data_IF_185065135854
#
_entry.id   IF_185065135854
#
_cell.length_a   1.000
_cell.length_b   1.000
_cell.length_c   1.000
_cell.angle_alpha   90.00
_cell.angle_beta   90.00
_cell.angle_gamma   90.00
#
_symmetry.space_group_name_H-M   'P 1'
#
loop_
_entity.id
_entity.type
_entity.pdbx_description
1 polymer ?
#
# COMPACT_ATOMS: atom_id res chain seq x y z
N UNK A 1 -15.00 0.30 -34.82
CA UNK A 1 -13.42 0.80 -35.10
C UNK A 1 -13.61 2.31 -33.87
N UNK A 2 -12.85 2.37 -32.70
CA UNK A 2 -12.97 3.36 -32.45
C UNK A 2 -11.92 4.06 -32.16
N UNK A 3 -12.61 5.63 -32.35
CA UNK A 3 -11.73 6.67 -32.52
C UNK A 3 -10.68 6.31 -31.86
N UNK A 4 -9.77 7.02 -32.57
CA UNK A 4 -7.85 6.87 -32.60
C UNK A 4 -8.00 7.69 -31.59
N UNK A 5 -7.71 7.71 -29.82
CA UNK A 5 -7.52 8.69 -29.22
C UNK A 5 -6.30 9.59 -29.49
N UNK A 6 -6.06 10.83 -29.70
CA UNK A 6 -5.04 11.28 -30.03
C UNK A 6 -3.80 11.58 -28.61
N UNK A 7 -2.57 11.68 -28.64
CA UNK A 7 -1.20 11.65 -28.50
C UNK A 7 -1.55 12.96 -27.47
N UNK A 8 -1.12 13.36 -25.99
CA UNK A 8 -0.99 13.76 -25.40
C UNK A 8 0.20 15.12 -25.71
N UNK A 9 0.16 16.10 -26.70
CA UNK A 9 0.67 17.02 -26.87
C UNK A 9 1.69 17.73 -26.10
N UNK A 10 2.98 18.20 -26.03
CA UNK A 10 3.95 18.76 -25.21
C UNK A 10 3.55 20.49 -25.68
N UNK A 11 3.71 21.77 -24.86
CA UNK A 11 3.68 22.96 -25.33
C UNK A 11 4.57 23.22 -26.59
N UNK A 12 5.33 22.20 -26.84
CA UNK A 12 6.00 22.55 -28.51
C UNK A 12 5.43 21.97 -29.70
N UNK A 13 4.15 21.45 -28.92
CA UNK A 13 3.58 20.49 -30.29
C UNK A 13 4.12 18.93 -30.41
N UNK A 14 5.17 18.51 -29.97
CA UNK A 14 5.63 17.14 -29.65
C UNK A 14 4.47 16.26 -28.75
N UNK A 15 4.36 14.86 -29.41
CA UNK A 15 3.55 14.26 -28.41
C UNK A 15 4.75 13.63 -26.88
N UNK A 16 3.72 13.53 -25.91
CA UNK A 16 4.50 13.00 -24.61
C UNK A 16 5.01 11.63 -24.93
N UNK A 17 6.43 11.64 -24.93
CA UNK A 17 6.68 9.72 -25.00
C UNK A 17 6.29 9.15 -23.47
N UNK A 18 5.59 8.37 -23.46
CA UNK A 18 5.32 8.05 -22.02
C UNK A 18 5.28 6.87 -22.38
N UNK A 19 5.50 5.77 -21.01
CA UNK A 19 6.43 4.32 -20.35
C UNK A 19 5.32 3.83 -19.12
N UNK A 20 5.11 2.95 -19.50
CA UNK A 20 4.42 2.10 -18.01
C UNK A 20 5.85 1.01 -17.70
N UNK A 21 6.13 1.46 -16.25
CA UNK A 21 7.10 0.65 -15.75
C UNK A 21 6.40 -0.16 -14.67
N UNK A 22 7.17 -1.79 -14.95
CA UNK A 22 6.62 -2.72 -13.91
C UNK A 22 7.84 -3.34 -13.50
N UNK A 23 8.42 -3.83 -12.22
CA UNK A 23 9.28 -4.27 -11.30
C UNK A 23 8.27 -5.66 -11.77
N UNK A 24 9.38 -6.61 -11.81
CA UNK A 24 8.87 -8.75 -11.71
C UNK A 24 10.19 -9.00 -11.06
N UNK A 25 9.40 -10.27 -10.25
CA UNK A 25 10.08 -11.48 -10.11
C UNK A 25 9.27 -12.52 -10.17
N UNK A 26 9.99 -13.61 -10.81
CA UNK A 26 9.17 -15.04 -10.35
C UNK A 26 7.81 -15.03 -10.74
N UNK A 27 6.75 -14.01 -11.37
CA UNK A 27 5.95 -13.74 -11.34
C UNK A 27 4.94 -13.79 -12.91
N UNK A 28 5.54 -14.59 -13.63
CA UNK A 28 4.88 -14.65 -15.25
C UNK A 28 3.64 -14.65 -15.64
N UNK A 29 2.84 -15.78 -14.69
CA UNK A 29 1.74 -15.54 -15.05
C UNK A 29 0.61 -14.72 -15.10
N UNK A 30 1.07 -13.92 -13.40
CA UNK A 30 -0.26 -12.23 -13.13
C UNK A 30 0.88 -11.68 -14.67
N UNK A 31 2.19 -11.54 -14.36
CA UNK A 31 2.54 -10.53 -15.60
C UNK A 31 1.65 -10.78 -16.68
N UNK A 32 1.88 -11.74 -17.07
CA UNK A 32 0.79 -12.49 -18.72
C UNK A 32 -0.24 -11.19 -18.59
N UNK A 33 -1.24 -11.51 -17.65
CA UNK A 33 -2.47 -10.63 -16.94
C UNK A 33 -2.17 -9.90 -17.12
N UNK A 34 -1.45 -8.84 -16.95
CA UNK A 34 -1.10 -7.41 -16.58
C UNK A 34 -0.76 -6.96 -18.43
N UNK A 35 -0.19 -7.50 -18.67
CA UNK A 35 0.81 -7.35 -20.47
C UNK A 35 -0.13 -7.76 -21.32
N UNK A 36 -1.52 -8.34 -21.36
CA UNK A 36 -2.77 -8.38 -22.09
C UNK A 36 -3.36 -7.02 -21.72
N UNK A 37 -3.61 -6.56 -20.40
CA UNK A 37 -4.41 -5.23 -20.28
C UNK A 37 -3.95 -4.19 -20.58
N UNK A 38 -2.59 -3.94 -20.91
CA UNK A 38 -1.95 -2.87 -21.28
C UNK A 38 -1.68 -3.14 -22.84
N UNK A 39 -1.92 -4.36 -23.34
CA UNK A 39 -1.77 -4.21 -24.85
C UNK A 39 -3.19 -3.70 -25.47
N UNK A 40 -4.66 -3.97 -24.76
CA UNK A 40 -5.30 -3.30 -24.86
C UNK A 40 -6.06 -2.04 -25.06
N UNK A 41 -5.19 -0.94 -24.32
CA UNK A 41 -5.60 -0.17 -23.11
C UNK A 41 -5.95 0.94 -24.50
N UNK A 42 -6.87 2.11 -23.99
CA UNK A 42 -7.59 3.03 -25.19
C UNK A 42 -6.34 4.00 -25.91
N UNK A 43 -5.55 4.48 -24.47
CA UNK A 43 -4.74 4.73 -25.15
C UNK A 43 -3.10 4.28 -25.48
N UNK A 44 -2.81 4.67 -26.48
CA UNK A 44 -2.03 3.51 -27.52
C UNK A 44 -0.51 3.93 -27.61
N UNK A 45 -0.38 5.11 -26.93
CA UNK A 45 0.56 6.27 -27.50
C UNK A 45 2.10 6.22 -26.24
N UNK A 46 2.31 4.46 -25.87
CA UNK A 46 3.18 4.29 -24.74
C UNK A 46 3.96 3.20 -24.87
N UNK A 47 5.40 3.09 -24.16
CA UNK A 47 5.80 1.81 -24.20
C UNK A 47 6.07 0.95 -22.67
N UNK A 48 6.32 -0.47 -22.58
CA UNK A 48 6.18 -1.09 -21.82
C UNK A 48 7.69 -1.71 -21.62
N UNK A 49 7.95 -1.27 -20.15
CA UNK A 49 9.22 -1.96 -19.58
C UNK A 49 8.81 -2.26 -18.24
N UNK A 50 9.71 -3.61 -18.86
CA UNK A 50 9.70 -3.88 -17.35
C UNK A 50 11.33 -4.16 -17.01
N UNK A 51 11.43 -4.20 -15.27
CA UNK A 51 12.77 -4.44 -14.49
C UNK A 51 12.58 -5.75 -13.86
N UNK A 52 13.18 -6.64 -14.30
CA UNK A 52 13.26 -8.20 -13.98
C UNK A 52 14.11 -8.38 -12.69
N UNK A 53 13.92 -8.39 -11.71
CA UNK A 53 14.74 -8.71 -10.66
C UNK A 53 15.18 -10.36 -11.07
N UNK A 54 16.11 -11.04 -12.04
CA UNK A 54 16.51 -12.45 -11.97
C UNK A 54 15.54 -13.32 -12.08
N UNK A 55 14.44 -13.55 -12.64
CA UNK A 55 13.18 -14.13 -12.79
C UNK A 55 13.60 -15.69 -13.27
N UNK A 56 13.28 -16.34 -12.93
CA UNK A 56 13.71 -18.04 -13.18
C UNK A 56 12.53 -18.37 -13.87
N UNK A 57 11.46 -18.51 -13.72
CA UNK A 57 10.32 -18.32 -14.69
C UNK A 57 10.64 -18.32 -16.12
N UNK A 58 9.26 -17.89 -16.32
CA UNK A 58 9.32 -17.58 -18.31
C UNK A 58 8.78 -15.79 -18.50
N UNK A 59 8.95 -15.57 -17.63
CA UNK A 59 9.08 -13.77 -17.40
C UNK A 59 9.22 -13.69 -18.41
N UNK A 60 10.59 -13.69 -19.01
CA UNK A 60 11.19 -13.10 -20.16
C UNK A 60 10.18 -13.39 -21.39
N UNK A 61 10.04 -14.75 -22.09
CA UNK A 61 9.02 -14.91 -22.74
C UNK A 61 7.70 -14.23 -22.79
N UNK A 62 7.20 -14.23 -21.77
CA UNK A 62 6.14 -13.61 -21.86
C UNK A 62 6.54 -11.73 -22.03
N UNK A 63 7.62 -11.23 -21.90
CA UNK A 63 7.92 -9.97 -22.15
C UNK A 63 7.97 -10.00 -23.81
N UNK A 64 8.68 -10.73 -24.28
CA UNK A 64 9.11 -10.88 -25.72
C UNK A 64 7.80 -10.80 -26.35
N UNK A 65 6.59 -11.69 -25.84
CA UNK A 65 5.12 -12.29 -26.64
C UNK A 65 4.48 -11.00 -26.71
N UNK A 66 4.55 -9.96 -25.19
CA UNK A 66 3.92 -8.80 -25.60
C UNK A 66 4.35 -7.27 -26.44
N UNK A 67 5.81 -7.47 -26.45
CA UNK A 67 7.26 -6.57 -27.16
C UNK A 67 7.05 -5.64 -26.09
N UNK A 68 7.29 -5.94 -24.86
CA UNK A 68 7.46 -5.15 -23.98
C UNK A 68 9.11 -5.07 -23.42
N UNK A 69 9.87 -3.74 -23.32
CA UNK A 69 11.10 -3.98 -23.12
C UNK A 69 11.56 -4.16 -22.30
N UNK A 70 12.38 -5.73 -22.49
CA UNK A 70 12.76 -6.64 -20.90
C UNK A 70 14.54 -6.13 -20.42
N UNK A 71 14.42 -5.47 -19.18
CA UNK A 71 15.51 -5.42 -18.67
C UNK A 71 16.02 -6.00 -17.05
N UNK A 72 17.03 -7.17 -17.59
CA UNK A 72 17.73 -8.16 -16.59
C UNK A 72 18.30 -6.96 -15.45
N UNK A 73 18.17 -7.24 -14.27
CA UNK A 73 18.16 -6.24 -13.01
C UNK A 73 18.99 -7.06 -12.15
N UNK A 74 19.80 -6.71 -11.76
CA UNK A 74 20.04 -7.43 -9.91
C UNK A 74 19.65 -7.14 -8.63
N UNK A 75 19.24 -6.26 -8.67
CA UNK A 75 18.95 -5.38 -7.59
C UNK A 75 17.73 -6.30 -6.55
N UNK A 76 17.73 -6.13 -5.87
CA UNK A 76 16.94 -7.16 -4.51
C UNK A 76 15.49 -6.12 -3.56
N UNK A 77 15.41 -5.24 -4.73
CA UNK A 77 14.15 -4.60 -4.26
C UNK A 77 13.71 -3.63 -5.00
N UNK A 78 12.39 -3.40 -5.21
CA UNK A 78 11.43 -3.01 -5.66
C UNK A 78 12.17 -1.02 -6.46
N UNK A 79 12.85 -0.50 -5.14
CA UNK A 79 13.33 0.86 -5.44
C UNK A 79 14.52 0.69 -6.61
N UNK A 80 15.30 0.07 -6.22
CA UNK A 80 16.47 -0.46 -6.92
C UNK A 80 16.16 -0.50 -7.90
N UNK A 81 15.36 -1.67 -8.54
CA UNK A 81 14.85 -2.27 -9.25
C UNK A 81 14.29 -0.87 -10.45
N UNK A 82 13.55 -0.49 -10.02
CA UNK A 82 12.97 1.01 -10.92
C UNK A 82 14.00 1.80 -11.31
N UNK A 83 14.81 1.93 -10.34
CA UNK A 83 15.90 2.78 -10.61
C UNK A 83 16.71 2.64 -11.77
N UNK A 84 17.05 1.06 -11.88
CA UNK A 84 18.00 0.20 -12.97
C UNK A 84 17.15 1.14 -14.00
N UNK A 85 16.04 1.15 -14.28
CA UNK A 85 15.60 0.89 -15.38
C UNK A 85 15.05 2.30 -15.61
N UNK A 86 14.75 3.28 -14.64
CA UNK A 86 14.65 5.11 -14.77
C UNK A 86 16.16 5.67 -15.46
N UNK A 87 16.85 4.80 -14.90
CA UNK A 87 17.89 5.21 -15.83
C UNK A 87 18.36 5.21 -17.26
N UNK A 88 17.84 4.39 -17.44
CA UNK A 88 17.90 3.56 -18.77
C UNK A 88 16.83 4.28 -20.20
N UNK A 89 15.80 5.13 -19.23
CA UNK A 89 14.26 5.25 -19.94
C UNK A 89 15.22 6.62 -20.20
N UNK A 90 14.36 6.93 -21.51
CA UNK A 90 14.27 8.27 -22.26
C UNK A 90 12.74 8.78 -22.73
N UNK A 91 12.10 9.15 -21.59
CA UNK A 91 10.18 9.18 -21.50
C UNK A 91 10.04 10.34 -20.95
N UNK A 92 8.79 11.09 -21.27
CA UNK A 92 8.90 12.17 -20.90
C UNK A 92 7.99 12.01 -19.25
N UNK A 93 6.98 10.79 -19.42
CA UNK A 93 6.22 10.68 -18.20
C UNK A 93 6.07 8.94 -17.98
N UNK A 94 6.29 8.98 -16.80
CA UNK A 94 6.57 7.44 -16.18
C UNK A 94 5.26 7.16 -15.62
N UNK A 95 4.84 5.98 -15.70
CA UNK A 95 3.26 5.56 -15.16
C UNK A 95 4.06 3.88 -14.41
N UNK A 96 3.72 3.79 -13.23
CA UNK A 96 4.14 2.34 -12.29
C UNK A 96 2.99 1.88 -11.98
N UNK A 97 3.14 0.97 -11.96
CA UNK A 97 2.04 -0.63 -11.60
C UNK A 97 3.04 -1.77 -11.23
N UNK A 98 2.13 -2.36 -10.47
CA UNK A 98 3.59 -3.76 -10.05
C UNK A 98 2.69 -5.34 -11.08
N UNK A 99 3.07 -6.56 -11.49
CA UNK A 99 3.37 -7.18 -11.91
C UNK A 99 1.83 -8.23 -11.57
N UNK A 100 1.11 -7.67 -10.72
CA UNK A 100 -0.49 -8.46 -9.86
C UNK A 100 -1.28 -7.77 -10.06
N UNK A 101 -1.98 -6.51 -11.07
CA UNK A 101 -2.68 -5.66 -10.82
C UNK A 101 -3.25 -6.50 -12.07
N UNK A 102 -4.70 -5.53 -12.21
CA UNK A 102 -5.51 -5.63 -13.69
C UNK A 102 -5.73 -4.40 -14.17
N UNK A 103 -4.83 -3.77 -14.80
CA UNK A 103 -5.24 -2.05 -15.36
C UNK A 103 -6.38 -2.58 -16.32
N UNK A 104 -7.17 -1.40 -15.90
CA UNK A 104 -8.27 -1.09 -16.64
C UNK A 104 -7.83 -0.37 -18.14
N UNK A 105 -8.89 -0.61 -19.25
CA UNK A 105 -8.85 -0.32 -20.02
C UNK A 105 -8.33 1.34 -20.61
N UNK A 106 -8.93 1.65 -19.63
CA UNK A 106 -8.56 2.99 -19.74
C UNK A 106 -7.68 3.85 -18.76
N UNK A 107 -6.69 3.09 -18.17
CA UNK A 107 -6.45 3.09 -17.17
C UNK A 107 -4.76 4.00 -17.81
N UNK A 108 -4.48 4.13 -18.58
CA UNK A 108 -3.28 5.02 -19.14
C UNK A 108 -3.95 6.28 -19.62
N UNK A 109 -4.97 6.62 -20.17
CA UNK A 109 -5.34 7.59 -20.68
C UNK A 109 -5.96 8.30 -19.55
N UNK A 110 -6.14 8.07 -18.37
CA UNK A 110 -7.05 8.76 -17.18
C UNK A 110 -5.63 9.28 -16.24
N UNK A 111 -4.72 8.75 -16.56
CA UNK A 111 -3.44 9.13 -15.64
C UNK A 111 -2.86 10.38 -16.79
N UNK A 112 -2.66 9.94 -17.96
CA UNK A 112 -1.40 10.70 -18.66
C UNK A 112 -2.63 12.46 -19.63
N UNK A 113 -3.97 12.45 -19.24
CA UNK A 113 -4.89 13.42 -19.85
C UNK A 113 -4.38 14.63 -18.74
N UNK A 114 -4.18 14.40 -17.62
CA UNK A 114 -3.87 15.63 -16.31
C UNK A 114 -2.22 15.89 -16.39
N UNK A 115 -1.65 15.68 -16.92
CA UNK A 115 -0.22 16.12 -17.44
C UNK A 115 -0.34 17.59 -18.54
N UNK A 116 -1.30 17.96 -19.22
CA UNK A 116 -1.46 18.87 -20.18
C UNK A 116 -1.32 20.14 -18.91
N UNK A 117 -1.90 20.06 -17.60
CA UNK A 117 -1.48 21.45 -16.66
C UNK A 117 0.56 20.81 -16.16
N UNK A 118 0.89 21.71 -16.01
CA UNK A 118 2.24 21.73 -16.16
C UNK A 118 2.85 21.72 -14.56
N UNK A 119 1.79 22.33 -13.22
CA UNK A 119 1.42 22.02 -12.08
C UNK A 119 1.53 21.19 -11.57
N UNK A 120 1.06 19.77 -12.21
CA UNK A 120 0.55 18.27 -12.03
C UNK A 120 2.55 17.76 -11.95
N UNK A 121 2.80 17.33 -11.11
CA UNK A 121 4.15 16.65 -10.74
C UNK A 121 3.74 15.52 -10.62
N UNK A 122 2.54 14.69 -10.22
CA UNK A 122 2.13 13.32 -10.10
C UNK A 122 1.02 12.86 -9.98
N UNK A 123 0.01 12.53 -10.89
CA UNK A 123 -1.13 11.94 -10.61
C UNK A 123 -1.00 10.25 -10.19
N UNK A 124 -1.86 9.72 -8.94
CA UNK A 124 -2.22 8.88 -8.92
C UNK A 124 -3.68 8.15 -9.06
N UNK A 125 -3.96 6.91 -8.66
CA UNK A 125 -5.17 6.79 -7.98
C UNK A 125 -5.63 5.98 -7.15
N UNK A 126 -6.35 5.36 -6.52
CA UNK A 126 -6.98 4.65 -5.57
C UNK A 126 -6.85 2.74 -5.72
N UNK A 127 -6.34 2.16 -4.98
CA UNK A 127 -6.60 0.39 -5.48
C UNK A 127 -7.60 -0.44 -4.76
N UNK A 128 -8.28 -1.16 -5.35
CA UNK A 128 -9.12 -2.04 -4.29
C UNK A 128 -8.89 -3.82 -4.79
N UNK A 129 -9.13 -4.97 -4.25
CA UNK A 129 -9.19 -6.27 -4.73
C UNK A 129 -10.12 -6.18 -5.84
N UNK A 130 -9.73 -6.93 -6.74
CA UNK A 130 -11.18 -7.51 -8.12
C UNK A 130 -11.85 -8.15 -7.23
N UNK A 131 -12.55 -8.14 -8.30
CA UNK A 131 -14.34 -8.56 -8.02
C UNK A 131 -13.82 -9.85 -8.12
N UNK A 132 -13.54 -11.10 -8.75
CA UNK A 132 -13.11 -12.05 -8.91
C UNK A 132 -12.10 -12.64 -7.06
N UNK A 133 -11.61 -11.97 -6.72
CA UNK A 133 -10.43 -11.80 -5.61
C UNK A 133 -11.05 -13.02 -4.17
N UNK A 134 -10.33 -13.65 -3.46
CA UNK A 134 -11.38 -14.28 -2.56
C UNK A 134 -12.07 -13.29 -1.46
N UNK A 135 -13.20 -14.40 -0.98
CA UNK A 135 -14.07 -13.64 0.29
C UNK A 135 -12.68 -12.92 1.38
N UNK A 136 -11.71 -13.85 1.53
CA UNK A 136 -10.94 -13.15 2.48
C UNK A 136 -9.85 -11.77 2.04
N UNK A 137 -9.70 -11.72 0.68
CA UNK A 137 -9.29 -10.68 -0.01
C UNK A 137 -10.02 -9.38 -0.04
N UNK A 138 -11.63 -10.06 -0.11
CA UNK A 138 -12.30 -8.99 0.16
C UNK A 138 -12.76 -8.00 1.44
N UNK A 139 -12.31 -9.28 2.56
CA UNK A 139 -12.24 -8.62 3.91
C UNK A 139 -10.91 -7.45 4.04
N UNK A 140 -10.12 -8.60 3.67
CA UNK A 140 -8.70 -7.06 3.94
C UNK A 140 -9.11 -5.90 2.91
N UNK A 141 -9.29 -6.14 2.11
CA UNK A 141 -10.08 -4.92 1.29
C UNK A 141 -10.83 -3.56 2.40
N UNK A 142 -11.63 -4.06 2.63
CA UNK A 142 -12.62 -3.51 3.59
C UNK A 142 -12.39 -3.00 4.48
N UNK A 143 -10.92 -3.76 5.25
CA UNK A 143 -10.27 -3.24 6.87
C UNK A 143 -9.52 -2.50 6.08
N UNK A 144 -8.34 -2.52 5.11
CA UNK A 144 -7.39 -1.39 4.61
C UNK A 144 -8.85 0.05 3.98
N UNK A 145 -9.51 -0.17 3.84
CA UNK A 145 -10.57 1.02 3.06
C UNK A 145 -10.88 1.94 4.32
N UNK A 146 -10.75 1.58 5.65
CA UNK A 146 -11.22 1.94 7.08
C UNK A 146 -10.17 2.67 7.63
N UNK A 147 -10.81 4.62 7.62
CA UNK A 147 -9.64 5.41 8.40
C UNK A 147 -8.89 5.01 9.75
N UNK A 148 -10.21 4.18 10.34
CA UNK A 148 -9.34 3.67 11.84
C UNK A 148 -8.07 2.94 11.63
N UNK A 149 -7.95 2.13 10.39
CA UNK A 149 -6.98 1.02 10.06
C UNK A 149 -5.35 1.78 9.87
N UNK A 150 -5.90 2.69 8.62
CA UNK A 150 -4.87 3.39 8.17
C UNK A 150 -4.76 4.86 8.40
N UNK A 151 -4.75 4.97 9.38
CA UNK A 151 -5.06 6.74 9.81
C UNK A 151 -5.47 7.66 9.11
N UNK A 152 -6.03 7.09 7.55
CA UNK A 152 -6.46 8.02 6.91
C UNK A 152 -5.39 8.24 5.22
N UNK A 153 -4.60 7.13 5.84
CA UNK A 153 -3.22 6.92 4.29
C UNK A 153 -3.37 6.47 3.28
N UNK A 154 -4.92 5.44 3.05
CA UNK A 154 -5.58 5.07 2.37
C UNK A 154 -6.40 6.13 1.75
N UNK A 155 -6.15 5.66 0.49
CA UNK A 155 -8.06 6.29 -0.62
C UNK A 155 -8.37 5.37 -0.55
N UNK A 156 -9.93 5.44 -0.43
CA UNK A 156 -10.77 4.93 -0.43
C UNK A 156 -11.90 5.45 -1.68
N UNK A 157 -12.39 5.39 -1.97
CA UNK A 157 -13.62 5.72 -3.36
C UNK A 157 -14.13 7.14 -2.91
N UNK A 158 -13.45 8.37 -3.59
CA UNK A 158 -13.60 9.68 -3.61
C UNK A 158 -14.44 9.94 -4.55
N UNK A 159 -14.98 11.20 -4.79
CA UNK A 159 -16.06 11.74 -5.19
C UNK A 159 -15.34 11.94 -7.13
N UNK A 160 -16.53 11.23 -7.73
CA UNK A 160 -15.92 11.23 -9.62
C UNK A 160 -15.35 12.54 -9.73
N UNK A 161 -14.78 12.61 -11.06
CA UNK A 161 -13.95 13.73 -11.89
C UNK A 161 -13.40 14.92 -11.37
N UNK A 162 -12.92 14.97 -9.81
CA UNK A 162 -12.10 16.20 -9.96
C UNK A 162 -10.60 15.54 -9.41
N UNK A 163 -9.58 16.29 -9.71
CA UNK A 163 -8.54 16.20 -8.90
C UNK A 163 -8.25 16.49 -7.67
N UNK A 164 -7.72 15.48 -6.75
CA UNK A 164 -7.66 15.70 -5.55
C UNK A 164 -6.37 16.24 -5.04
N UNK A 165 -6.03 17.19 -4.46
CA UNK A 165 -4.73 17.38 -3.94
C UNK A 165 -4.46 15.99 -2.58
N UNK A 166 -2.96 15.74 -2.80
CA UNK A 166 -2.46 14.61 -1.81
C UNK A 166 -0.85 15.13 -1.43
N UNK A 167 -0.97 13.52 -0.24
CA UNK A 167 0.67 14.06 0.20
C UNK A 167 1.51 12.53 -0.39
N UNK A 168 0.41 11.90 -0.91
CA UNK A 168 1.26 10.36 -1.71
C UNK A 168 0.47 9.88 -2.39
N UNK A 169 1.11 9.30 -3.82
CA UNK A 169 0.41 8.37 -4.21
C UNK A 169 0.83 6.51 -3.90
N UNK A 170 -0.32 5.61 -4.14
CA UNK A 170 0.39 4.16 -4.33
C UNK A 170 1.01 3.96 -5.46
N UNK A 171 2.45 3.43 -5.34
CA UNK A 171 3.11 3.03 -6.17
C UNK A 171 2.92 1.82 -7.00
N UNK A 172 1.64 2.07 -6.91
CA UNK A 172 0.93 1.08 -8.03
C UNK A 172 0.19 1.36 -8.89
N UNK A 173 0.25 2.24 -8.82
CA UNK A 173 -1.91 3.38 -9.32
C UNK A 173 -1.02 4.79 -9.58
N UNK A 174 0.11 5.03 -10.58
CA UNK A 174 0.64 6.71 -10.55
C UNK A 174 1.41 6.86 -11.51
N UNK A 175 1.27 8.01 -11.64
CA UNK A 175 2.11 8.30 -13.19
C UNK A 175 2.96 9.52 -12.72
N UNK A 176 4.54 9.95 -12.95
CA UNK A 176 5.47 11.09 -12.88
C UNK A 176 5.89 11.69 -14.12
N UNK A 177 5.89 12.67 -13.78
CA UNK A 177 7.15 13.41 -15.14
C UNK A 177 8.61 12.77 -14.88
N UNK A 178 9.05 12.90 -15.67
CA UNK A 178 10.25 11.83 -15.30
C UNK A 178 11.35 13.17 -15.16
N UNK A 179 11.48 14.40 -15.64
CA UNK A 179 12.20 15.50 -15.04
C UNK A 179 11.72 15.49 -13.48
N UNK A 180 10.80 15.70 -13.47
CA UNK A 180 10.83 15.79 -11.36
C UNK A 180 11.20 14.26 -11.03
N UNK A 181 11.25 13.18 -11.43
CA UNK A 181 12.17 11.72 -10.61
C UNK A 181 13.68 12.48 -10.98
N UNK A 182 14.13 12.61 -12.30
CA UNK A 182 15.16 13.06 -12.71
C UNK A 182 15.68 14.15 -11.24
N UNK A 183 15.06 15.08 -11.25
CA UNK A 183 15.47 15.86 -9.71
C UNK A 183 15.67 15.83 -8.93
N UNK A 184 14.68 14.87 -8.65
CA UNK A 184 15.15 14.18 -7.07
C UNK A 184 15.50 12.88 -6.81
N UNK A 185 16.28 12.67 -8.14
CA UNK A 185 17.55 12.01 -8.18
C UNK A 185 16.81 10.11 -7.86
N UNK A 186 15.56 9.77 -8.31
CA UNK A 186 14.91 8.83 -8.54
C UNK A 186 14.25 8.52 -7.01
N UNK A 187 14.39 7.13 -7.11
CA UNK A 187 13.87 6.84 -5.55
C UNK A 187 14.98 6.51 -4.50
N UNK A 188 14.77 6.51 -3.67
CA UNK A 188 16.27 6.17 -2.58
C UNK A 188 16.44 4.97 -2.24
N UNK A 189 18.34 5.19 -2.75
CA UNK A 189 18.65 3.74 -2.96
C UNK A 189 18.57 2.61 -1.67
N UNK A 190 18.45 1.71 -1.62
CA UNK A 190 18.41 0.63 -0.57
C UNK A 190 17.35 0.71 0.46
N UNK A 191 16.27 1.68 -0.44
CA UNK A 191 14.69 1.72 0.08
C UNK A 191 13.96 0.65 -0.01
N UNK A 192 13.70 -0.27 1.69
CA UNK A 192 13.18 -1.54 1.66
C UNK A 192 11.67 -1.36 1.82
N UNK A 193 10.30 -0.49 1.23
CA UNK A 193 9.58 -0.51 1.63
C UNK A 193 8.99 0.94 1.91
N UNK A 194 7.91 1.55 1.86
CA UNK A 194 7.47 3.47 1.54
C UNK A 194 8.51 4.20 0.86
N UNK A 195 9.40 3.29 -0.19
CA UNK A 195 10.05 4.08 -1.13
C UNK A 195 8.91 4.96 -2.07
N UNK A 196 7.80 4.55 -2.54
CA UNK A 196 7.13 5.29 -3.46
C UNK A 196 6.51 7.17 -1.86
N UNK A 197 6.02 6.68 -0.41
CA UNK A 197 6.21 7.47 -0.21
C UNK A 197 7.35 8.66 0.04
N UNK A 198 8.62 8.36 0.73
CA UNK A 198 9.93 8.82 0.79
C UNK A 198 10.02 9.85 -0.54
N UNK A 199 9.71 9.20 -2.28
CA UNK A 199 9.89 9.49 -3.41
C UNK A 199 8.81 10.98 -3.57
N UNK A 200 7.24 10.54 -2.98
CA UNK A 200 6.76 11.78 -3.00
C UNK A 200 6.96 13.06 -2.33
N UNK A 201 8.00 12.31 -0.76
CA UNK A 201 7.88 13.56 -0.34
C UNK A 201 9.53 14.24 -0.39
N UNK A 202 10.12 13.91 -1.70
CA UNK A 202 11.26 13.90 -2.30
C UNK A 202 11.18 14.81 -3.12
N UNK A 203 9.35 14.52 -4.44
CA UNK A 203 9.15 15.34 -5.08
C UNK A 203 8.24 16.99 -4.99
N UNK A 204 7.77 16.51 -3.54
CA UNK A 204 7.15 18.12 -2.66
C UNK A 204 7.94 18.81 -2.15
N UNK A 205 9.22 18.33 -1.50
CA UNK A 205 10.39 19.24 -1.43
C UNK A 205 10.77 20.08 -2.31
N UNK A 206 10.58 19.93 -3.88
CA UNK A 206 10.99 20.81 -5.04
C UNK A 206 9.93 21.30 -5.24
N UNK A 207 8.66 21.10 -4.86
CA UNK A 207 7.72 22.31 -5.08
C UNK A 207 6.63 22.22 -5.55
N UNK A 208 6.55 20.68 -5.98
CA UNK A 208 5.93 20.01 -7.49
C UNK A 208 4.79 19.41 -6.49
N UNK A 209 3.41 19.51 -7.24
CA UNK A 209 2.45 18.98 -6.74
C UNK A 209 1.45 17.64 -6.80
N UNK A 210 1.27 16.90 -6.00
CA UNK A 210 0.65 15.71 -5.75
C UNK A 210 -0.77 15.91 -6.27
N UNK A 211 -1.63 15.01 -7.08
CA UNK A 211 -2.56 14.68 -7.12
C UNK A 211 -3.27 13.38 -6.79
N UNK A 212 -4.25 13.01 -6.82
CA UNK A 212 -4.78 11.90 -6.93
C UNK A 212 -6.59 11.77 -7.93
N UNK A 213 -6.34 11.02 -8.74
CA UNK A 213 -7.92 11.01 -9.42
C UNK A 213 -8.71 9.87 -9.03
N UNK A 214 -9.90 10.19 -8.23
CA UNK A 214 -10.55 9.38 -7.85
C UNK A 214 -11.35 8.10 -8.69
N UNK A 215 -11.34 8.48 -9.89
CA UNK A 215 -11.81 8.15 -10.70
C UNK A 215 -11.30 6.69 -11.62
N UNK A 216 -9.70 7.15 -11.13
CA UNK A 216 -8.52 5.97 -11.40
C UNK A 216 -8.55 4.43 -10.67
N UNK A 217 -9.14 3.90 -10.52
CA UNK A 217 -9.37 2.80 -9.61
C UNK A 217 -8.30 1.63 -10.50
N UNK A 218 -7.30 1.06 -9.78
CA UNK A 218 -6.67 0.00 -10.62
C UNK A 218 -7.23 -1.10 -9.21
N UNK A 219 -7.39 -1.97 -9.83
CA UNK A 219 -7.65 -4.32 -9.46
C UNK A 219 -6.59 -4.18 -8.99
N UNK A 220 -6.44 -4.62 -7.59
CA UNK A 220 -4.49 -5.15 -7.63
C UNK A 220 -5.04 -6.52 -6.58
N UNK A 221 -4.46 -7.55 -6.56
CA UNK A 221 -5.13 -8.82 -5.81
C UNK A 221 -3.86 -8.40 -4.50
N UNK A 222 -5.09 -9.45 -3.26
CA UNK A 222 -4.68 -8.90 -1.66
C UNK A 222 -4.10 -10.42 -1.30
N UNK A 223 -2.81 -10.14 -0.28
CA UNK A 223 -1.98 -10.83 0.15
C UNK A 223 -2.91 -11.73 0.83
N UNK A 224 -2.95 -12.88 1.12
CA UNK A 224 -4.04 -13.70 1.36
C UNK A 224 -4.17 -15.24 1.80
N UNK A 225 -4.42 -15.97 2.29
CA UNK A 225 -4.88 -15.64 3.95
C UNK A 225 -3.91 -15.05 5.05
N UNK A 226 -4.12 -15.37 6.23
CA UNK A 226 -3.70 -14.84 7.32
C UNK A 226 -2.01 -14.72 7.00
N UNK A 227 -1.41 -15.55 6.70
CA UNK A 227 0.46 -15.82 7.02
C UNK A 227 0.99 -14.78 5.68
N UNK A 228 0.61 -14.32 4.76
CA UNK A 228 0.94 -13.92 3.92
C UNK A 228 0.37 -12.33 4.09
N UNK A 229 -0.92 -11.92 4.35
CA UNK A 229 -1.46 -10.41 5.14
C UNK A 229 -0.47 -10.33 5.88
N UNK A 230 -0.43 -10.94 7.15
CA UNK A 230 0.61 -10.42 8.62
C UNK A 230 2.30 -10.31 8.21
N UNK A 231 2.68 -10.60 7.31
CA UNK A 231 3.67 -10.89 6.86
C UNK A 231 3.76 -9.70 6.09
N UNK A 232 2.99 -9.07 5.18
CA UNK A 232 2.84 -7.62 4.30
C UNK A 232 2.83 -6.72 5.82
N UNK A 233 1.84 -6.61 6.54
CA UNK A 233 2.01 -6.05 7.58
C UNK A 233 2.90 -5.42 8.74
N UNK A 234 3.45 -6.77 8.57
CA UNK A 234 4.79 -6.73 9.81
C UNK A 234 6.22 -5.77 8.57
N UNK A 235 6.23 -5.89 7.77
CA UNK A 235 7.00 -5.30 6.47
C UNK A 235 6.38 -4.15 6.84
N UNK A 236 5.15 -3.43 6.49
CA UNK A 236 5.09 -1.94 6.42
C UNK A 236 5.28 -1.45 7.58
N UNK A 237 5.20 -1.50 8.81
CA UNK A 237 5.29 -1.64 10.28
C UNK A 237 6.88 -1.38 10.40
N UNK A 238 7.88 -2.48 9.90
CA UNK A 238 8.95 -2.03 10.01
C UNK A 238 9.45 -1.02 9.05
N UNK A 239 8.90 -0.71 7.96
CA UNK A 239 10.03 -0.13 6.82
C UNK A 239 9.35 1.24 7.00
N UNK A 240 8.00 1.69 7.19
CA UNK A 240 7.76 2.62 8.03
C UNK A 240 8.79 3.53 9.05
N UNK A 241 8.53 2.29 10.10
CA UNK A 241 9.36 3.30 10.98
C UNK A 241 10.84 3.89 10.89
N UNK A 242 11.75 2.36 9.95
CA UNK A 242 12.84 3.11 9.34
C UNK A 242 13.03 3.98 8.38
N UNK A 243 11.92 4.31 7.76
CA UNK A 243 11.81 5.23 6.77
C UNK A 243 11.33 6.77 7.77
N UNK A 244 10.56 6.70 8.89
CA UNK A 244 9.86 7.78 9.54
C UNK A 244 11.67 8.54 10.31
N UNK A 245 12.48 7.67 10.40
CA UNK A 245 13.71 7.89 10.67
C UNK A 245 14.73 8.49 10.10
N UNK A 246 14.65 8.30 8.98
CA UNK A 246 16.05 8.88 8.23
C UNK A 246 14.83 10.22 7.28
N UNK A 247 13.69 10.33 7.36
CA UNK A 247 12.44 10.96 6.53
C UNK A 247 11.84 11.84 7.69
N UNK A 248 12.15 12.32 8.66
CA UNK A 248 11.11 12.67 9.92
C UNK A 248 9.88 13.54 9.57
N UNK A 249 9.93 14.19 7.91
CA UNK A 249 8.54 14.99 7.71
C UNK A 249 7.36 13.83 7.00
N UNK A 250 7.94 12.60 7.07
CA UNK A 250 6.59 11.66 6.90
C UNK A 250 6.09 10.77 7.42
N UNK A 251 6.71 11.23 9.02
CA UNK A 251 6.06 10.66 9.98
C UNK A 251 4.90 11.23 10.27
N UNK A 252 4.09 10.45 10.94
CA UNK A 252 3.02 10.50 11.52
C UNK A 252 2.76 9.65 13.27
N UNK A 253 2.85 10.75 14.09
CA UNK A 253 2.67 9.59 15.56
C UNK A 253 1.76 8.53 15.32
N UNK A 254 0.50 8.36 15.04
CA UNK A 254 0.35 7.05 14.36
C UNK A 254 1.07 5.83 14.18
N UNK A 255 1.90 6.07 13.39
CA UNK A 255 2.98 5.30 12.82
C UNK A 255 3.71 4.58 13.87
N UNK A 256 3.89 5.87 14.82
CA UNK A 256 4.53 4.88 16.10
C UNK A 256 3.76 4.29 16.93
N UNK A 257 2.59 4.95 17.27
CA UNK A 257 2.04 4.79 18.44
C UNK A 257 1.11 3.32 17.97
N UNK A 258 1.07 2.73 16.92
CA UNK A 258 0.44 1.35 16.20
C UNK A 258 1.53 0.60 16.87
N UNK A 259 2.66 0.65 17.53
CA UNK A 259 3.38 -0.09 18.47
C UNK A 259 2.94 -0.81 19.92
N UNK A 260 2.51 -0.19 20.25
CA UNK A 260 2.07 0.10 21.69
C UNK A 260 0.84 -1.43 21.83
N UNK A 261 0.21 -1.56 20.53
CA UNK A 261 -0.97 -1.93 20.29
C UNK A 261 -0.79 -3.82 20.60
N UNK A 262 0.51 -4.17 20.20
CA UNK A 262 0.62 -6.12 20.78
C UNK A 262 0.99 -6.16 22.10
N UNK A 263 1.50 -5.01 23.12
CA UNK A 263 1.46 -5.32 24.62
C UNK A 263 0.35 -4.91 25.08
N UNK A 264 -0.61 -4.04 24.52
CA UNK A 264 -1.66 -3.73 24.84
C UNK A 264 -3.00 -4.51 25.25
N UNK A 265 -3.10 -5.20 24.01
CA UNK A 265 -3.65 -6.49 23.07
C UNK A 265 -3.51 -7.47 24.42
N UNK A 266 -2.28 -8.17 24.45
CA UNK A 266 -1.91 -8.77 25.35
C UNK A 266 -2.06 -8.39 26.93
N UNK A 267 -2.46 -7.48 27.46
CA UNK A 267 -2.41 -6.68 28.77
C UNK A 267 -3.75 -6.66 29.06
N UNK A 268 -4.67 -6.35 27.69
CA UNK A 268 -5.95 -6.59 28.13
C UNK A 268 -6.57 -8.38 27.85
N UNK A 269 -6.32 -9.28 27.66
CA UNK A 269 -6.41 -10.96 27.75
C UNK A 269 -5.88 -11.19 28.86
N UNK A 270 -4.94 -10.63 29.46
CA UNK A 270 -4.36 -11.19 30.74
C UNK A 270 -4.94 -10.53 32.08
N UNK A 271 -5.37 -9.22 31.69
CA UNK A 271 -6.42 -8.26 32.59
C UNK A 271 -7.82 -8.86 32.41
N UNK A 272 -8.05 -9.42 31.57
CA UNK A 272 -9.75 -9.87 31.12
C UNK A 272 -9.45 -11.26 32.30
N UNK A 273 -8.79 -12.21 31.83
CA UNK A 273 -8.40 -13.90 32.28
C UNK A 273 -8.37 -13.50 34.22
N UNK A 274 -7.55 -12.29 34.53
CA UNK A 274 -7.52 -12.02 35.99
C UNK A 274 -8.01 -11.98 36.76
N UNK A 275 -8.98 -10.43 36.26
CA UNK A 275 -10.32 -10.05 36.65
C UNK A 275 -11.66 -11.60 36.78
N UNK A 276 -11.72 -12.57 35.54
CA UNK A 276 -12.31 -13.84 35.36
C UNK A 276 -12.23 -14.48 36.85
N UNK A 277 -10.96 -14.59 36.73
CA UNK A 277 -10.24 -15.63 38.09
C UNK A 277 -10.40 -15.27 39.40
N UNK A 278 -10.42 -13.75 39.80
CA UNK A 278 -10.15 -13.46 40.98
C UNK A 278 -11.37 -12.65 41.53
N UNK A 279 -12.65 -12.58 40.80
CA UNK A 279 -13.77 -11.90 40.80
C UNK A 279 -14.43 -12.96 42.13
N UNK A 280 -14.05 -14.45 41.99
CA UNK A 280 -14.96 -15.41 42.68
C UNK A 280 -16.21 -15.67 41.60
N UNK A 281 -17.41 -16.49 42.13
CA UNK A 281 -17.91 -16.92 41.81
C UNK A 281 -19.44 -16.14 42.15
N UNK A 282 -19.85 -15.11 41.79
CA UNK A 282 -20.82 -14.27 42.43
C UNK A 282 -21.67 -13.55 40.89
N UNK A 283 -22.75 -14.59 40.78
CA UNK A 283 -23.22 -14.44 39.44
C UNK A 283 -23.52 -12.72 38.82
N UNK A 284 -23.79 -11.63 39.73
CA UNK A 284 -23.63 -10.37 39.00
C UNK A 284 -22.41 -9.62 39.58
N UNK A 285 -21.42 -10.10 39.30
CA UNK A 285 -19.77 -9.21 39.31
C UNK A 285 -19.05 -8.95 37.92
N UNK A 286 -19.80 -9.86 36.93
CA UNK A 286 -19.20 -9.76 36.03
C UNK A 286 -20.36 -8.70 34.92
N UNK A 287 -21.59 -8.51 35.17
CA UNK A 287 -22.49 -7.76 34.32
C UNK A 287 -23.09 -6.82 34.99
N UNK A 288 -22.78 -6.08 36.26
CA UNK A 288 -22.98 -5.08 36.65
C UNK A 288 -22.00 -4.04 37.21
N UNK A 289 -22.21 -2.90 37.12
CA UNK A 289 -20.64 -1.23 36.72
C UNK A 289 -20.93 -1.17 38.71
N UNK A 290 -22.51 -1.74 39.20
CA UNK A 290 -22.28 -1.12 40.75
C UNK A 290 -21.12 -2.01 42.00
N UNK A 291 -21.21 -1.03 42.79
CA UNK A 291 -20.30 -1.53 43.68
C UNK A 291 -18.59 -1.37 44.15
N UNK A 292 -18.21 -2.30 44.84
CA UNK A 292 -16.63 -1.37 45.02
C UNK A 292 -15.98 -2.08 43.71
N UNK A 293 -14.81 -1.16 43.31
CA UNK A 293 -14.13 -1.30 42.07
C UNK A 293 -12.73 -1.81 42.49
N UNK A 294 -12.65 -2.88 43.02
CA UNK A 294 -11.46 -3.97 43.06
C UNK A 294 -10.21 -3.98 41.64
N UNK A 295 -9.15 -4.03 42.16
CA UNK A 295 -8.21 -4.45 41.03
C UNK A 295 -9.02 -5.12 39.63
N UNK A 296 -9.10 -6.66 39.85
CA UNK A 296 -9.60 -7.59 39.35
C UNK A 296 -11.07 -6.82 38.36
N UNK A 297 -12.17 -5.98 39.24
CA UNK A 297 -13.04 -6.07 38.26
C UNK A 297 -12.64 -4.36 37.83
N UNK A 298 -11.30 -3.53 37.60
CA UNK A 298 -11.30 -2.32 36.99
C UNK A 298 -10.32 -3.42 35.93
N UNK A 299 -9.56 -4.09 35.90
CA UNK A 299 -8.75 -4.89 34.94
C UNK A 299 -10.20 -5.85 33.91
N UNK A 300 -11.12 -6.33 34.60
CA UNK A 300 -12.12 -7.12 33.31
C UNK A 300 -12.83 -5.93 32.74
N UNK A 301 -13.38 -5.26 33.60
CA UNK A 301 -14.41 -4.21 33.22
C UNK A 301 -13.73 -2.91 31.74
N UNK A 302 -12.82 -2.29 32.54
CA UNK A 302 -11.72 -1.43 32.03
C UNK A 302 -10.85 -1.87 30.68
N UNK A 303 -9.97 -3.47 30.36
CA UNK A 303 -9.28 -3.42 29.50
C UNK A 303 -10.35 -4.85 28.89
N UNK A 304 -11.51 -5.10 29.18
CA UNK A 304 -12.26 -5.90 28.27
C UNK A 304 -13.53 -4.78 27.53
N UNK A 305 -13.75 -3.73 28.41
CA UNK A 305 -14.84 -2.68 27.24
C UNK A 305 -14.25 -1.81 26.75
N UNK A 306 -12.30 -1.58 27.01
CA UNK A 306 -11.79 -1.12 25.96
C UNK A 306 -11.47 -2.01 24.80
N UNK A 307 -11.22 -3.30 24.48
CA UNK A 307 -11.27 -4.38 23.59
C UNK A 307 -12.57 -4.44 22.75
N UNK A 308 -13.77 -4.30 23.26
CA UNK A 308 -15.28 -4.52 23.14
C UNK A 308 -15.30 -2.96 22.24
N UNK A 309 -14.92 -1.73 22.75
CA UNK A 309 -14.94 -0.72 22.19
C UNK A 309 -13.86 -0.37 20.92
N UNK A 310 -13.09 -1.05 20.91
CA UNK A 310 -12.13 -1.27 19.67
C UNK A 310 -13.01 -2.25 18.76
N UNK A 311 -13.62 -3.18 19.30
CA UNK A 311 -14.16 -3.87 18.22
C UNK A 311 -15.25 -3.15 17.09
N UNK A 312 -16.28 -2.56 18.24
CA UNK A 312 -17.19 -1.89 17.57
C UNK A 312 -16.39 -0.47 17.12
N UNK A 313 -15.46 0.75 16.72
CA UNK A 313 -15.22 1.16 16.01
C UNK A 313 -14.36 0.64 14.77
N UNK A 314 -14.15 -1.04 14.79
CA UNK A 314 -13.52 -1.70 13.60
C UNK A 314 -15.26 -1.67 12.62
N UNK A 315 -15.74 -2.02 13.38
CA UNK A 315 -16.88 -2.43 12.66
C UNK A 315 -17.89 -0.98 12.20
N UNK A 316 -17.58 0.44 12.47
CA UNK A 316 -18.57 1.20 12.51
C UNK A 316 -17.52 1.41 11.51
N UNK A 317 -16.18 1.60 11.72
CA UNK A 317 -14.68 2.06 10.48
C UNK A 317 -15.09 0.92 9.35
N UNK A 318 -15.35 0.29 9.34
CA UNK A 318 -15.62 -0.92 7.92
C UNK A 318 -17.10 -0.34 7.25
N UNK A 319 -18.26 -0.02 7.91
CA UNK A 319 -19.67 0.08 7.90
C UNK A 319 -19.67 1.29 7.19
N UNK A 320 -18.65 2.39 7.38
CA UNK A 320 -18.57 3.45 6.63
C UNK A 320 -17.84 4.24 5.62
N UNK A 321 -16.97 2.61 5.65
CA UNK A 321 -15.77 2.90 5.16
C UNK A 321 -16.37 2.85 3.25
N UNK A 322 -14.87 2.98 2.54
CA UNK A 322 -14.85 3.67 1.41
C UNK A 322 -14.60 2.28 0.12
N UNK A 323 -14.47 0.66 0.46
CA UNK A 323 -14.59 -0.38 0.14
C UNK A 323 -15.73 -0.53 -1.09
N UNK A 324 -15.30 -1.10 -2.35
CA UNK A 324 -16.40 -1.44 -3.17
C UNK A 324 -17.15 -2.95 -2.28
N UNK A 325 -16.29 -3.38 -2.08
CA UNK A 325 -16.53 -4.69 -1.73
C UNK A 325 -17.20 -5.25 -0.48
N UNK A 326 -17.74 -3.72 0.17
CA UNK A 326 -18.33 -3.56 1.71
C UNK A 326 -20.04 -4.58 1.39
N UNK A 327 -20.12 -6.02 2.41
CA UNK A 327 -21.54 -6.93 2.36
C UNK A 327 -21.31 -6.57 3.17
N UNK A 328 -22.58 -7.79 4.13
CA UNK A 328 -22.77 -7.38 6.12
C UNK A 328 -21.64 -8.68 5.78
N UNK A 329 -21.67 -9.82 5.36
CA UNK A 329 -20.18 -11.03 5.58
C UNK A 329 -18.62 -9.99 6.04
N UNK A 330 -18.28 -9.62 4.99
CA UNK A 330 -17.00 -8.53 4.82
C UNK A 330 -16.86 -7.77 5.91
N UNK A 331 -17.93 -6.89 6.15
CA UNK A 331 -18.15 -5.89 7.01
C UNK A 331 -17.94 -6.60 9.03
N UNK A 332 -18.75 -7.64 8.84
CA UNK A 332 -18.74 -8.33 10.13
C UNK A 332 -17.59 -9.10 10.71
N UNK A 333 -16.53 -9.32 9.50
CA UNK A 333 -15.03 -9.54 9.76
C UNK A 333 -13.88 -8.81 9.33
N UNK A 334 -14.69 -7.50 9.01
CA UNK A 334 -13.59 -6.56 9.21
C UNK A 334 -12.57 -6.39 10.48
N UNK A 335 -13.49 -6.11 11.62
CA UNK A 335 -12.46 -6.46 12.78
C UNK A 335 -11.45 -7.55 13.12
N UNK A 336 -11.64 -8.49 12.42
CA UNK A 336 -10.44 -9.40 12.76
C UNK A 336 -9.66 -8.79 11.79
N UNK A 337 -9.38 -8.29 10.38
CA UNK A 337 -8.31 -8.33 9.88
C UNK A 337 -7.77 -6.82 9.98
N UNK A 338 -8.23 -5.87 10.61
CA UNK A 338 -8.02 -4.84 11.71
C UNK A 338 -6.81 -4.95 12.57
N UNK A 339 -7.37 -6.06 13.12
CA UNK A 339 -6.87 -6.43 14.54
C UNK A 339 -5.63 -7.14 14.22
N UNK A 340 -5.91 -8.39 13.40
CA UNK A 340 -4.42 -9.03 12.63
C UNK A 340 -3.12 -7.50 12.14
N UNK A 341 -3.47 -6.69 11.48
CA UNK A 341 -3.13 -5.83 10.60
C UNK A 341 -2.44 -4.99 12.21
N UNK A 342 -2.97 -4.18 12.65
CA UNK A 342 -2.39 -3.54 14.02
C UNK A 342 -1.23 -4.39 14.61
N UNK A 343 -1.90 -5.48 15.10
CA UNK A 343 -1.03 -7.09 15.60
C UNK A 343 0.18 -6.91 14.72
N UNK A 344 0.06 -6.98 13.47
CA UNK A 344 1.43 -7.43 13.13
C UNK A 344 2.37 -6.22 12.51
N UNK A 345 1.55 -5.05 12.16
CA UNK A 345 2.05 -3.88 11.92
C UNK A 345 2.41 -3.49 13.16
N UNK A 346 1.90 -3.36 14.41
CA UNK A 346 2.82 -2.79 15.84
C UNK A 346 4.21 -3.97 16.02
N UNK A 347 4.11 -5.40 15.54
CA UNK A 347 5.37 -5.99 15.68
C UNK A 347 6.55 -5.71 15.00
N UNK A 348 6.20 -5.36 13.89
CA UNK A 348 7.28 -4.11 12.86
C UNK A 348 7.98 -3.15 13.15
N UNK A 349 6.97 -2.46 14.12
CA UNK A 349 7.56 -1.29 14.92
C UNK A 349 8.16 -1.02 15.98
N UNK A 350 7.88 -2.46 16.34
CA UNK A 350 8.73 -2.66 17.97
C UNK A 350 10.08 -3.60 17.34
N UNK A 351 10.25 -4.17 16.01
CA UNK A 351 11.31 -4.95 15.50
C UNK A 351 12.46 -3.71 15.34
N UNK A 352 11.90 -2.63 14.50
CA UNK A 352 12.35 -1.58 13.79
C UNK A 352 13.50 -0.86 14.87
N UNK A 353 12.22 -0.38 16.10
CA UNK A 353 12.70 0.31 17.16
C UNK A 353 13.94 -0.15 17.77
N UNK A 354 14.04 -1.67 17.63
CA UNK A 354 15.10 -2.54 18.59
C UNK A 354 16.55 -2.03 17.88
N UNK A 355 16.13 -2.08 16.86
CA UNK A 355 17.51 -2.61 15.40
C UNK A 355 18.01 -0.86 15.41
N UNK A 356 16.99 0.19 15.67
CA UNK A 356 17.79 1.48 15.23
C UNK A 356 17.98 2.00 16.44
N UNK A 357 17.47 1.46 17.81
CA UNK A 357 18.40 1.50 19.07
C UNK A 357 20.07 0.97 19.25
N UNK A 358 19.90 -0.29 18.65
CA UNK A 358 21.14 -1.57 18.79
C UNK A 358 22.45 -0.55 17.54
N UNK A 359 21.98 -0.30 16.40
CA UNK A 359 22.57 0.42 15.13
C UNK A 359 22.81 1.84 15.40
N UNK A 360 22.79 2.46 16.36
CA UNK A 360 22.76 4.22 16.78
C UNK A 360 22.32 4.71 15.86
N UNK A 361 21.03 4.58 14.67
CA UNK A 361 20.04 5.00 13.90
C UNK A 361 20.55 4.22 12.27
N UNK A 362 21.40 3.34 12.13
CA UNK A 362 21.88 2.77 10.50
C UNK A 362 21.23 1.16 10.53
N UNK A 363 20.17 1.18 10.92
CA UNK A 363 18.98 0.31 10.82
C UNK A 363 18.53 0.25 9.40
N UNK A 364 18.08 -0.64 8.69
CA UNK A 364 17.76 -0.76 7.51
C UNK A 364 18.82 -0.65 6.12
N UNK A 365 19.79 -0.37 6.44
CA UNK A 365 20.90 -0.50 5.27
C UNK A 365 21.24 -2.00 5.51
N UNK A 366 20.81 -2.18 3.87
CA UNK A 366 21.62 -3.93 3.90
C UNK A 366 20.33 -4.87 4.13
N UNK A 367 20.16 -5.19 4.79
CA UNK A 367 18.89 -6.38 5.68
C UNK A 367 17.99 -6.11 4.71
N UNK A 368 18.04 -7.30 3.52
CA UNK A 368 16.77 -8.04 2.75
C UNK A 368 15.58 -8.28 3.50
N UNK A 369 14.70 -7.42 3.56
CA UNK A 369 13.46 -8.40 3.68
C UNK A 369 13.35 -9.26 2.43
N UNK A 370 13.09 -10.29 2.67
CA UNK A 370 12.98 -12.06 1.68
C UNK A 370 11.39 -11.41 1.55
N UNK A 371 11.09 -10.81 0.62
CA UNK A 371 9.67 -10.53 0.23
C UNK A 371 10.09 -11.81 -0.70
N UNK A 372 10.36 -12.30 -1.25
CA UNK A 372 10.81 -13.09 -2.49
C UNK A 372 10.16 -14.87 -2.22
N UNK A 373 9.34 -14.99 -1.03
CA UNK A 373 8.64 -16.31 -0.75
C UNK A 373 6.93 -15.45 -1.29
N UNK A 374 6.81 -15.44 -2.35
CA UNK A 374 5.80 -15.65 -2.86
C UNK A 374 5.45 -17.00 -2.69
N UNK A 375 4.80 -17.90 -1.97
CA UNK A 375 4.44 -19.35 -2.49
C UNK A 375 3.80 -18.99 -2.89
N UNK A 376 3.10 -19.62 -3.83
CA UNK A 376 1.94 -20.62 -4.88
C UNK A 376 0.97 -20.96 -3.81
#
# INVERSE_FOLDING_TARGET
MGASVEPLLKDDGEPYKAAVLIPTINNADELEIVLERLSKQTYPHFEIVIADSKSKDHTKEVCEKFGATWLDDSSNNRADACNFALRQMDHDLVLFTDDDTIPPLDWVEKLIRWFDDPKVGAVGGPNFAPDDDSFGAKCADVAFCTKFMTAGTRYGAQPKGELVPISHNPGVNCAHRMANLREVDFFEEGCIGAEDVVLDAKIQRKGHKLFIDPSNVMPHRRRVPFKPYMKQMRNYGYTRMVANKRWPEISRWSHTAIGFFPPLAVLSIIGVIYGMLSGGAADDYWLTIEGEWTLPRLAFHGLGGGMLAYIGICWLGAAIGTSPHRSFGTVFLAPLFVFLAHWAYGQGVIKAGREISKTGGKAGVGHQIDDRTRTV
#
